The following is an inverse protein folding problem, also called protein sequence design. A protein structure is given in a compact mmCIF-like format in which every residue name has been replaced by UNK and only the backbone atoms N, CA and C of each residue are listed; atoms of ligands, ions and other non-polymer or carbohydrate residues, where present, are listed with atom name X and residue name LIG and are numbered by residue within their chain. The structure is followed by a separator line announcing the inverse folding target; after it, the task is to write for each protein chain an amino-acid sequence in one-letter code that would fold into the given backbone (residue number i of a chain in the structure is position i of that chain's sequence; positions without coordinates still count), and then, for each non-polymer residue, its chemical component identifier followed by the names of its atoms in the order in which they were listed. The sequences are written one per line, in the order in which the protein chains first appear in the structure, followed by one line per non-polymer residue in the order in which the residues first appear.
data_IF_394424830344
#
_entry.id   IF_394424830344
#
_cell.length_a   1.000
_cell.length_b   1.000
_cell.length_c   1.000
_cell.angle_alpha   90.00
_cell.angle_beta   90.00
_cell.angle_gamma   90.00
#
_symmetry.space_group_name_H-M   'P 1'
#
loop_
_entity.id
_entity.type
_entity.pdbx_description
1 polymer ?
#
# COMPACT_ATOMS: atom_id res chain seq x y z
N UNK A 1 -30.00 18.65 11.39
CA UNK A 1 -28.96 19.28 12.14
C UNK A 1 -28.06 18.27 11.75
N UNK A 2 -26.94 18.82 10.45
CA UNK A 2 -25.75 17.89 10.40
C UNK A 2 -25.03 18.39 11.39
N UNK A 3 -24.48 17.34 11.94
CA UNK A 3 -22.85 16.69 12.80
C UNK A 3 -21.98 16.72 11.86
N UNK A 4 -21.56 18.19 11.80
CA UNK A 4 -20.56 18.11 11.46
C UNK A 4 -19.36 17.25 12.14
N UNK A 5 -18.95 15.72 11.36
CA UNK A 5 -17.72 15.59 11.98
C UNK A 5 -16.40 16.12 11.70
N UNK A 6 -15.86 16.02 12.78
CA UNK A 6 -13.98 17.06 12.11
C UNK A 6 -13.70 16.34 11.79
N UNK A 7 -13.03 17.06 10.58
CA UNK A 7 -12.31 16.04 9.84
C UNK A 7 -10.94 15.32 9.95
N UNK A 8 -11.63 13.94 9.68
CA UNK A 8 -10.30 12.87 10.20
C UNK A 8 -8.59 13.44 9.79
N UNK A 9 -8.42 13.79 8.69
CA UNK A 9 -7.10 14.54 8.16
C UNK A 9 -6.16 14.84 8.54
N UNK A 10 -6.73 15.59 10.21
CA UNK A 10 -5.37 16.27 10.90
C UNK A 10 -5.07 14.82 11.47
N UNK A 11 -5.74 13.91 11.64
CA UNK A 11 -4.96 12.90 12.59
C UNK A 11 -4.30 12.04 11.60
N UNK A 12 -5.14 11.62 10.42
CA UNK A 12 -4.32 11.28 9.56
C UNK A 12 -2.68 11.87 8.63
N UNK A 13 -3.01 13.18 8.81
CA UNK A 13 -1.09 13.82 8.64
C UNK A 13 -0.56 13.92 9.28
N UNK A 14 -0.81 14.16 11.11
CA UNK A 14 -0.13 13.64 12.26
C UNK A 14 0.76 12.02 12.03
N UNK A 15 -0.54 11.24 11.73
CA UNK A 15 0.38 9.67 11.58
C UNK A 15 1.37 9.66 10.73
N UNK A 16 0.78 9.79 9.67
CA UNK A 16 2.09 10.08 8.13
C UNK A 16 3.40 11.20 8.77
N UNK A 17 3.13 11.82 9.56
CA UNK A 17 4.22 12.18 10.37
C UNK A 17 5.22 11.57 10.76
N UNK A 18 4.36 10.61 12.13
CA UNK A 18 5.47 10.35 13.16
C UNK A 18 5.87 9.15 12.17
N UNK A 19 5.10 8.37 11.07
CA UNK A 19 5.77 7.56 10.27
C UNK A 19 7.27 7.74 9.50
N UNK A 20 6.62 9.25 9.27
CA UNK A 20 8.38 9.28 8.76
C UNK A 20 9.43 10.16 9.38
N UNK A 21 8.88 10.27 11.21
CA UNK A 21 9.72 10.75 12.39
C UNK A 21 10.09 12.08 11.92
N UNK A 22 9.11 13.31 11.91
CA UNK A 22 9.70 13.99 11.22
C UNK A 22 9.06 15.26 12.33
N UNK A 23 9.51 15.59 12.92
CA UNK A 23 8.68 16.86 13.68
C UNK A 23 7.60 17.79 13.19
N UNK A 24 6.93 18.61 14.41
CA UNK A 24 6.15 19.61 13.22
C UNK A 24 6.68 20.72 12.65
N UNK A 25 7.98 21.16 13.44
CA UNK A 25 8.96 22.13 12.81
C UNK A 25 9.54 21.75 11.11
N UNK A 26 10.20 20.55 10.98
CA UNK A 26 10.34 19.81 10.03
C UNK A 26 9.64 19.81 9.28
N UNK A 27 8.54 19.31 8.65
CA UNK A 27 7.29 19.24 8.10
C UNK A 27 6.84 20.56 7.52
N UNK A 28 6.47 21.64 8.66
CA UNK A 28 6.28 22.61 8.28
C UNK A 28 6.85 22.88 7.24
N UNK A 29 8.62 23.30 7.59
CA UNK A 29 9.36 24.08 6.23
C UNK A 29 10.03 22.99 5.44
N UNK A 30 9.45 22.13 5.39
CA UNK A 30 9.04 20.75 3.84
C UNK A 30 8.54 20.94 3.19
N UNK A 31 6.90 21.58 3.76
CA UNK A 31 5.46 21.65 3.20
C UNK A 31 5.34 23.70 3.54
N UNK A 32 6.18 24.59 2.91
CA UNK A 32 6.80 26.13 3.28
C UNK A 32 4.84 26.39 4.43
N UNK A 33 5.26 26.13 5.26
CA UNK A 33 3.97 26.56 6.25
C UNK A 33 4.78 26.55 8.23
N UNK A 34 4.16 27.16 8.47
CA UNK A 34 4.43 27.40 9.99
C UNK A 34 3.78 26.25 10.95
N UNK A 35 5.12 25.77 12.10
CA UNK A 35 4.31 24.97 12.67
C UNK A 35 3.25 24.88 13.80
N UNK A 36 3.24 26.43 13.78
CA UNK A 36 1.71 26.38 14.30
C UNK A 36 0.43 26.45 13.79
N UNK A 37 0.58 26.34 12.25
CA UNK A 37 -0.27 26.28 11.45
C UNK A 37 -0.71 24.70 11.57
N UNK A 38 0.35 23.82 10.95
CA UNK A 38 0.48 22.27 11.34
C UNK A 38 -0.07 21.91 12.22
N UNK A 39 0.64 22.64 13.73
CA UNK A 39 -0.23 21.88 14.66
C UNK A 39 -1.94 22.14 15.14
N UNK A 40 -2.22 22.95 14.31
CA UNK A 40 -3.82 23.57 14.67
C UNK A 40 -4.60 22.49 13.31
N UNK A 41 -4.01 22.01 12.37
CA UNK A 41 -4.55 21.37 11.53
C UNK A 41 -4.44 19.93 12.27
N UNK A 42 -3.46 19.39 12.92
CA UNK A 42 -3.04 18.40 13.10
C UNK A 42 -4.32 17.60 14.09
N UNK A 43 -4.19 18.84 15.29
CA UNK A 43 -5.30 18.75 16.47
C UNK A 43 -6.74 19.41 15.48
N UNK A 44 -7.10 19.31 14.48
CA UNK A 44 -8.08 19.61 14.17
C UNK A 44 -9.08 21.47 14.29
N UNK A 45 -8.32 21.77 14.80
CA UNK A 45 -8.54 23.71 14.98
C UNK A 45 -8.42 24.13 14.09
N UNK A 46 -8.21 23.62 12.89
CA UNK A 46 -7.95 24.06 11.40
C UNK A 46 -8.27 23.50 10.21
N UNK A 47 -9.15 23.67 9.40
CA UNK A 47 -9.22 22.66 8.32
C UNK A 47 -8.75 23.33 7.38
N UNK A 48 -7.08 22.59 6.66
CA UNK A 48 -6.77 22.80 5.75
C UNK A 48 -7.32 22.75 4.46
N UNK A 49 -6.81 23.59 3.49
CA UNK A 49 -6.98 23.39 2.36
C UNK A 49 -6.59 22.60 1.36
N UNK A 50 -7.40 22.22 0.17
CA UNK A 50 -6.43 21.27 -0.96
C UNK A 50 -5.53 21.19 -1.27
N UNK A 51 -4.90 22.09 -1.55
CA UNK A 51 -3.54 22.52 -2.08
C UNK A 51 -2.71 22.04 -0.74
N UNK A 52 -3.25 22.66 0.58
CA UNK A 52 -2.41 22.53 1.62
C UNK A 52 -2.18 20.68 1.77
N UNK A 53 -3.50 19.96 1.70
CA UNK A 53 -3.40 18.95 2.02
C UNK A 53 -2.84 17.98 0.63
N UNK A 54 -2.24 18.59 -0.61
CA UNK A 54 -1.73 17.87 -1.37
C UNK A 54 -0.15 18.51 -1.25
N UNK A 55 0.01 19.67 -0.50
CA UNK A 55 1.59 19.79 -0.37
C UNK A 55 2.09 18.95 1.10
N UNK A 56 1.18 18.87 1.64
CA UNK A 56 1.80 18.05 2.90
C UNK A 56 2.05 16.80 3.16
N UNK A 57 1.04 16.14 1.62
CA UNK A 57 1.34 14.71 1.31
C UNK A 57 2.26 14.43 0.34
N UNK A 58 2.65 15.87 -0.29
CA UNK A 58 4.03 15.49 -0.79
C UNK A 58 5.82 15.70 -0.74
N UNK A 59 5.68 16.61 0.78
CA UNK A 59 6.67 16.75 2.17
C UNK A 59 6.73 15.38 2.92
N UNK A 60 5.69 14.80 3.05
CA UNK A 60 5.59 13.55 4.10
C UNK A 60 6.10 12.64 2.96
N UNK A 61 5.71 12.12 1.96
CA UNK A 61 6.07 11.45 0.26
C UNK A 61 5.43 9.98 0.67
N UNK A 62 3.66 10.77 0.70
CA UNK A 62 2.56 9.92 1.02
C UNK A 62 2.66 9.28 -0.54
N UNK A 63 2.13 8.03 -0.68
CA UNK A 63 1.80 7.12 -1.91
C UNK A 63 0.80 7.91 -2.68
N UNK A 64 0.68 7.65 -4.13
CA UNK A 64 -0.56 8.97 -4.30
C UNK A 64 -1.81 8.22 -4.15
N UNK A 65 -2.37 6.93 -3.78
CA UNK A 65 -3.34 6.42 -3.18
C UNK A 65 -3.97 6.92 -2.11
N UNK A 66 -2.88 7.04 -1.01
CA UNK A 66 -2.85 7.19 0.29
C UNK A 66 -3.25 8.72 0.83
N UNK A 67 -2.75 9.83 -1.02
CA UNK A 67 -3.33 10.95 -0.87
C UNK A 67 -4.51 11.07 -1.31
N UNK A 68 -4.89 10.21 -1.87
CA UNK A 68 -6.46 10.03 -1.77
C UNK A 68 -7.56 10.01 -0.93
N UNK A 69 -6.95 8.99 0.26
CA UNK A 69 -7.71 9.10 1.28
C UNK A 69 -7.92 10.40 2.28
N UNK A 70 -6.44 10.97 2.00
CA UNK A 70 -6.19 11.90 2.81
C UNK A 70 -6.88 13.55 2.61
N UNK A 71 -7.51 13.67 0.87
CA UNK A 71 -8.39 14.32 0.34
C UNK A 71 -9.64 13.83 0.90
N UNK A 72 -10.22 12.41 0.42
CA UNK A 72 -11.32 12.14 0.86
C UNK A 72 -11.64 12.69 2.41
N UNK A 73 -10.65 12.63 3.26
CA UNK A 73 -11.03 12.96 4.77
C UNK A 73 -11.05 14.44 5.28
N UNK A 74 -10.81 14.95 3.85
CA UNK A 74 -10.96 16.39 4.47
C UNK A 74 -11.75 16.73 3.48
N UNK A 75 -12.69 16.06 2.88
CA UNK A 75 -14.27 16.40 2.10
C UNK A 75 -13.98 16.84 0.84
N UNK A 76 -12.75 16.29 0.20
CA UNK A 76 -12.00 16.87 -0.95
C UNK A 76 -12.02 15.78 -2.35
N UNK A 77 -12.26 15.84 -3.06
CA UNK A 77 -12.64 14.59 -4.10
C UNK A 77 -11.25 14.33 -4.73
N UNK A 78 -11.01 12.73 -4.79
CA UNK A 78 -9.86 12.70 -5.05
C UNK A 78 -8.37 13.33 -5.75
N UNK A 79 -7.28 12.71 -6.46
CA UNK A 79 -6.66 13.67 -7.56
C UNK A 79 -6.48 13.04 -8.28
N UNK A 80 -5.91 11.48 -7.68
CA UNK A 80 -5.40 10.29 -8.58
C UNK A 80 -6.15 9.41 -8.58
N UNK A 81 -5.80 8.56 -10.14
CA UNK A 81 -6.86 7.75 -10.66
C UNK A 81 -6.09 6.04 -10.40
N UNK A 82 -7.05 5.20 -9.90
CA UNK A 82 -6.14 4.14 -9.84
C UNK A 82 -6.57 3.37 -11.24
N UNK A 83 -5.58 2.70 -11.65
CA UNK A 83 -6.18 1.96 -12.75
C UNK A 83 -5.80 0.61 -12.64
N UNK A 84 -7.07 0.00 -12.72
CA UNK A 84 -6.55 -1.97 -12.83
C UNK A 84 -5.70 -2.24 -13.97
N UNK A 85 -4.90 -3.43 -13.80
CA UNK A 85 -3.92 -4.42 -14.36
C UNK A 85 -4.66 -4.75 -15.79
N UNK A 86 -5.98 -4.52 -15.69
CA UNK A 86 -7.22 -5.13 -16.87
C UNK A 86 -7.67 -4.07 -17.32
N UNK A 87 -7.12 -2.75 -17.36
CA UNK A 87 -7.48 -1.63 -18.27
C UNK A 87 -6.65 -1.37 -19.35
N UNK A 88 -7.54 -1.55 -20.46
CA UNK A 88 -7.01 -1.30 -21.88
C UNK A 88 -6.10 -0.23 -21.74
N UNK A 89 -5.99 0.80 -21.22
CA UNK A 89 -4.13 1.60 -21.29
C UNK A 89 -3.01 0.85 -20.53
N UNK A 90 -3.36 -0.18 -19.76
CA UNK A 90 -2.36 -1.04 -19.16
C UNK A 90 -2.28 -2.35 -20.46
N UNK A 91 -2.66 -2.40 -21.27
CA UNK A 91 -2.08 -3.53 -22.50
C UNK A 91 -0.71 -3.73 -22.70
N UNK A 92 -0.20 -2.75 -22.45
CA UNK A 92 1.47 -2.78 -22.99
C UNK A 92 2.31 -3.09 -21.77
N UNK A 93 2.01 -2.77 -20.81
CA UNK A 93 2.50 -3.12 -19.37
C UNK A 93 2.16 -4.78 -19.20
N UNK A 94 0.86 -5.43 -19.45
CA UNK A 94 0.55 -6.61 -19.47
C UNK A 94 1.21 -7.67 -20.43
N UNK A 95 1.90 -7.13 -21.31
CA UNK A 95 2.37 -7.80 -22.42
C UNK A 95 4.11 -8.15 -21.81
N UNK A 96 4.59 -7.01 -21.50
CA UNK A 96 5.90 -6.97 -20.75
C UNK A 96 6.01 -8.05 -19.52
N UNK A 97 5.29 -8.11 -18.89
CA UNK A 97 4.82 -8.64 -17.52
C UNK A 97 4.94 -9.88 -18.07
N UNK A 98 4.15 -10.48 -18.61
CA UNK A 98 3.69 -11.84 -19.37
C UNK A 98 4.93 -12.68 -20.30
N UNK A 99 5.78 -11.63 -20.71
CA UNK A 99 7.27 -12.19 -21.35
C UNK A 99 8.17 -12.02 -19.98
N UNK A 100 7.89 -11.77 -19.18
CA UNK A 100 9.04 -11.83 -18.36
C UNK A 100 8.63 -12.49 -17.36
N UNK A 101 7.47 -13.21 -17.34
CA UNK A 101 7.21 -14.16 -16.21
C UNK A 101 7.37 -15.60 -17.06
N UNK A 102 7.38 -15.74 -18.44
CA UNK A 102 7.74 -17.07 -19.44
C UNK A 102 9.38 -16.91 -19.36
N UNK A 103 9.59 -15.81 -19.08
CA UNK A 103 11.27 -16.00 -19.47
C UNK A 103 12.01 -16.63 -17.74
N UNK A 104 11.18 -16.34 -17.13
CA UNK A 104 11.55 -16.62 -15.78
C UNK A 104 11.67 -18.16 -15.58
N UNK A 105 10.59 -19.12 -16.32
CA UNK A 105 10.42 -20.93 -16.44
C UNK A 105 11.75 -21.57 -16.25
N UNK A 106 11.76 -22.74 -15.61
CA UNK A 106 10.43 -22.86 -14.91
C UNK A 106 10.63 -22.50 -13.72
N UNK A 107 11.60 -21.63 -13.11
CA UNK A 107 11.38 -20.96 -11.73
C UNK A 107 10.12 -20.54 -11.43
N UNK A 108 9.27 -20.54 -10.24
CA UNK A 108 8.01 -20.29 -9.47
C UNK A 108 8.11 -18.35 -9.81
N UNK A 109 7.41 -17.70 -10.50
CA UNK A 109 7.17 -16.16 -10.34
C UNK A 109 5.76 -15.38 -10.80
N UNK A 110 5.40 -14.74 -9.50
CA UNK A 110 4.23 -13.88 -9.55
C UNK A 110 4.20 -12.77 -9.67
N UNK A 111 3.17 -12.21 -10.39
CA UNK A 111 3.06 -10.52 -9.92
C UNK A 111 2.28 -9.93 -8.96
N UNK A 112 2.41 -9.14 -7.99
CA UNK A 112 1.64 -9.29 -6.66
C UNK A 112 1.15 -7.70 -6.85
N UNK A 113 0.50 -7.20 -6.00
CA UNK A 113 -0.68 -6.21 -6.26
C UNK A 113 0.60 -5.23 -5.01
N UNK A 114 0.19 -3.95 -4.29
CA UNK A 114 0.88 -2.94 -3.53
C UNK A 114 0.07 -4.19 -1.60
N UNK A 115 -0.67 -4.74 -1.90
CA UNK A 115 -1.06 -5.55 -0.58
C UNK A 115 -0.82 -7.21 -0.57
N UNK A 116 -0.16 -7.23 -1.60
CA UNK A 116 0.82 -8.84 -2.28
C UNK A 116 -0.43 -9.84 -2.51
N UNK A 117 -1.52 -9.26 -2.89
CA UNK A 117 -2.14 -10.15 -3.86
C UNK A 117 -1.54 -10.79 -4.97
N UNK A 118 -1.93 -11.59 -5.63
CA UNK A 118 -1.16 -12.39 -6.79
C UNK A 118 -2.30 -12.05 -8.09
N UNK A 119 -1.99 -11.00 -8.83
CA UNK A 119 -2.33 -10.92 -10.30
C UNK A 119 -2.39 -11.86 -11.02
N UNK A 120 -0.85 -12.15 -11.09
CA UNK A 120 -0.46 -13.59 -12.46
C UNK A 120 0.45 -14.21 -12.15
N UNK A 121 0.62 -15.38 -12.54
CA UNK A 121 2.01 -15.93 -12.02
C UNK A 121 1.95 -17.14 -13.57
N UNK A 122 3.42 -17.33 -13.57
CA UNK A 122 4.01 -18.16 -14.50
C UNK A 122 3.47 -19.73 -13.90
N UNK A 123 3.87 -20.44 -15.45
CA UNK A 123 3.45 -21.86 -15.12
C UNK A 123 3.72 -22.95 -13.39
N UNK A 124 4.88 -22.81 -13.33
CA UNK A 124 5.89 -23.23 -12.54
C UNK A 124 5.19 -22.70 -10.83
N UNK A 125 4.54 -21.53 -11.39
CA UNK A 125 3.84 -21.31 -9.73
C UNK A 125 2.39 -21.81 -9.68
N UNK A 126 1.73 -22.04 -10.85
CA UNK A 126 0.67 -23.41 -10.49
C UNK A 126 1.06 -24.36 -9.85
N UNK A 127 2.15 -25.60 -10.40
CA UNK A 127 2.61 -26.66 -9.86
C UNK A 127 2.76 -26.43 -8.70
N UNK A 128 3.76 -25.82 -7.89
CA UNK A 128 4.25 -24.93 -6.76
C UNK A 128 2.40 -24.89 -5.65
N UNK A 129 1.86 -24.11 -6.64
CA UNK A 129 0.21 -24.02 -5.78
C UNK A 129 -0.45 -24.87 -6.02
N UNK A 130 -0.11 -26.36 -6.22
CA UNK A 130 -0.84 -27.66 -6.39
C UNK A 130 -1.48 -28.33 -5.41
N UNK A 131 -2.60 -28.57 -5.15
CA UNK A 131 -2.95 -29.03 -3.70
C UNK A 131 -3.02 -28.24 -2.51
N UNK A 132 -3.07 -26.61 -3.08
CA UNK A 132 -3.83 -25.72 -1.35
C UNK A 132 -5.04 -25.50 -1.84
N UNK A 133 -5.66 -25.26 -0.94
CA UNK A 133 -7.05 -25.12 -0.30
C UNK A 133 -7.85 -24.20 -0.94
N UNK A 134 -8.99 -23.95 -2.17
CA UNK A 134 -9.76 -22.77 -2.41
C UNK A 134 -9.63 -21.50 -1.58
N UNK A 135 -9.65 -21.78 -0.21
CA UNK A 135 -10.09 -20.69 1.21
C UNK A 135 -8.97 -19.76 1.32
N UNK A 136 -7.87 -20.25 0.32
CA UNK A 136 -6.40 -19.61 0.00
C UNK A 136 -6.02 -18.73 -0.91
N UNK A 137 -7.01 -19.24 -2.03
CA UNK A 137 -7.02 -18.48 -3.61
C UNK A 137 -7.95 -17.75 -3.50
N UNK A 138 -9.68 -17.57 -2.79
CA UNK A 138 -10.41 -17.03 -3.22
C UNK A 138 -10.82 -15.65 -2.08
N UNK A 139 -10.83 -14.41 -2.34
CA UNK A 139 -11.56 -13.84 -3.92
C UNK A 139 -9.69 -13.70 -4.84
N UNK A 140 -8.99 -13.56 -4.13
CA UNK A 140 -7.37 -13.04 -4.72
C UNK A 140 -6.44 -13.79 -3.92
N UNK A 141 -5.33 -14.68 -4.32
CA UNK A 141 -4.66 -15.48 -3.73
C UNK A 141 -3.45 -14.49 -3.28
N UNK A 142 -3.67 -14.67 -1.68
CA UNK A 142 -2.22 -13.49 -1.09
C UNK A 142 -1.04 -14.03 -0.32
N UNK A 143 0.36 -13.57 -0.99
CA UNK A 143 1.89 -14.02 -1.15
C UNK A 143 2.22 -14.35 0.73
N UNK A 144 1.49 -13.64 1.29
CA UNK A 144 1.95 -14.07 2.58
C UNK A 144 0.72 -15.28 3.27
N UNK A 145 -0.44 -15.09 3.24
CA UNK A 145 -1.41 -15.87 3.53
C UNK A 145 -0.86 -17.66 2.87
N UNK A 146 -0.73 -17.54 0.96
CA UNK A 146 0.02 -18.66 0.63
C UNK A 146 1.71 -19.45 1.38
N UNK A 147 2.25 -18.59 2.00
CA UNK A 147 3.77 -18.56 2.20
C UNK A 147 3.28 -18.98 3.75
N UNK A 148 2.77 -18.66 4.77
CA UNK A 148 2.71 -18.33 6.39
C UNK A 148 1.42 -19.22 6.56
N UNK A 149 0.49 -19.17 6.02
CA UNK A 149 -0.58 -19.95 6.27
C UNK A 149 -0.37 -21.35 6.72
N UNK A 150 -1.23 -22.07 8.01
CA UNK A 150 -0.64 -23.26 7.69
C UNK A 150 -1.19 -24.65 6.67
N UNK A 151 -2.10 -24.21 6.42
CA UNK A 151 -2.90 -25.19 4.82
C UNK A 151 -2.19 -24.45 4.02
N UNK A 152 -1.37 -23.30 4.12
CA UNK A 152 -0.83 -22.92 2.35
C UNK A 152 0.68 -23.79 2.47
N UNK A 153 1.59 -23.14 1.69
CA UNK A 153 2.99 -23.23 1.67
C UNK A 153 3.64 -23.80 2.70
N UNK A 154 3.59 -23.44 4.06
CA UNK A 154 4.57 -23.16 5.35
C UNK A 154 5.06 -24.81 5.76
N UNK A 155 3.60 -25.73 5.58
CA UNK A 155 4.26 -27.47 5.55
C UNK A 155 5.36 -27.84 4.76
N UNK A 156 4.93 -27.29 3.62
CA UNK A 156 6.33 -27.69 2.47
C UNK A 156 7.80 -26.92 2.58
N UNK A 157 8.28 -25.80 3.36
CA UNK A 157 8.98 -25.30 3.51
C UNK A 157 9.94 -25.85 4.90
N UNK A 158 10.63 -26.35 4.04
CA UNK A 158 12.04 -26.63 4.87
C UNK A 158 12.84 -26.13 5.88
N UNK A 159 12.77 -24.87 5.61
CA UNK A 159 13.35 -23.30 6.58
C UNK A 159 12.29 -22.38 6.89
N UNK A 160 10.88 -23.08 7.07
CA UNK A 160 9.98 -22.53 7.37
C UNK A 160 10.24 -20.65 8.75
N UNK A 161 11.20 -21.10 9.65
CA UNK A 161 11.41 -20.14 10.41
C UNK A 161 12.04 -18.79 9.71
N UNK A 162 13.53 -19.20 9.09
CA UNK A 162 13.64 -18.35 8.24
C UNK A 162 12.68 -17.68 7.26
N UNK A 163 12.17 -18.36 6.42
CA UNK A 163 11.15 -17.74 5.64
C UNK A 163 10.21 -16.77 6.42
N UNK A 164 9.49 -17.19 7.70
CA UNK A 164 8.92 -16.57 8.41
C UNK A 164 9.33 -15.20 8.22
N UNK A 165 10.63 -15.24 8.96
CA UNK A 165 11.34 -13.65 9.62
C UNK A 165 11.49 -12.50 8.38
N UNK A 166 12.25 -13.64 7.18
CA UNK A 166 12.18 -12.69 5.85
C UNK A 166 10.44 -12.01 5.53
N UNK A 167 9.63 -12.61 5.40
CA UNK A 167 8.58 -11.79 5.02
C UNK A 167 7.63 -11.02 5.93
N UNK A 168 7.84 -11.68 7.67
CA UNK A 168 7.37 -10.51 8.04
C UNK A 168 8.20 -8.91 8.02
N UNK A 169 9.51 -9.47 8.22
CA UNK A 169 10.40 -7.95 8.20
C UNK A 169 10.03 -7.04 7.06
N UNK A 170 9.72 -7.68 6.02
CA UNK A 170 9.16 -7.31 4.91
C UNK A 170 7.70 -6.43 4.68
N UNK A 171 7.23 -7.48 5.43
CA UNK A 171 5.65 -6.61 5.49
C UNK A 171 5.50 -5.42 6.76
N UNK A 172 6.39 -5.49 7.53
CA UNK A 172 6.70 -4.26 8.38
C UNK A 172 7.16 -2.73 7.63
N UNK A 173 8.16 -3.28 7.01
CA UNK A 173 8.93 -2.05 6.13
C UNK A 173 7.62 -1.85 5.10
N UNK A 174 7.07 -2.90 4.71
CA UNK A 174 5.74 -2.08 4.06
C UNK A 174 4.71 -1.60 4.36
N UNK A 175 4.11 -1.91 5.55
CA UNK A 175 3.39 -1.07 6.32
C UNK A 175 3.50 0.20 6.87
N UNK A 176 5.37 0.14 7.20
CA UNK A 176 5.81 1.41 7.66
C UNK A 176 5.69 2.47 6.49
N UNK A 177 5.57 2.30 5.20
CA UNK A 177 6.07 2.79 3.98
C UNK A 177 4.65 3.39 3.50
N UNK A 178 3.39 2.43 3.68
CA UNK A 178 2.26 2.80 3.34
C UNK A 178 1.43 3.55 4.54
#
# INVERSE_FOLDING_TARGET
MDVVQPSRVGALLREWRRRRRLSQLELALLADTSARHLSCVETGRARPSRTMVLRLSAALDVPLRERNTLLMAADYAPAYRESSLDDEDMASVRAALDMMLTSHEPYPAVVVDRVWNVLTGNRAMSLLMSGIPPHLLTPRPNVYRLTLHPDGLAPRLANLGEVRALFLERLRRQADAT
#
